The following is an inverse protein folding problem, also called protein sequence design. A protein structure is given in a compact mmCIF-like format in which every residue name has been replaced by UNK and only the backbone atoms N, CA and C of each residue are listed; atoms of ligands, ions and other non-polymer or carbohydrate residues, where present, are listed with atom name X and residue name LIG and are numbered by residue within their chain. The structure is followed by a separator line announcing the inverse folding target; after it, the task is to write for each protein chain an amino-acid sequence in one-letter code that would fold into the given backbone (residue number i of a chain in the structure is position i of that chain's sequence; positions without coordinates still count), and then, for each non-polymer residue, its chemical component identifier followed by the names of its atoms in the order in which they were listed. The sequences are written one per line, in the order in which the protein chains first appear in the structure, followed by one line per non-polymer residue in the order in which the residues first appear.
data_IF_833500777904
#
_entry.id   IF_833500777904
#
_cell.length_a   1.000
_cell.length_b   1.000
_cell.length_c   1.000
_cell.angle_alpha   90.00
_cell.angle_beta   90.00
_cell.angle_gamma   90.00
#
_symmetry.space_group_name_H-M   'P 1'
#
loop_
_entity.id
_entity.type
_entity.pdbx_description
1 polymer ?
#
# COMPACT_ATOMS: atom_id res chain seq x y z
N UNK A 1 -6.93 -9.15 -14.26
CA UNK A 1 -5.78 -8.57 -14.16
C UNK A 1 -4.59 -8.45 -15.10
N UNK A 2 -4.62 -7.12 -16.04
CA UNK A 2 -4.07 -7.12 -17.28
C UNK A 2 -2.42 -7.07 -16.75
N UNK A 3 -1.99 -7.45 -17.55
CA UNK A 3 -0.18 -7.05 -17.28
C UNK A 3 0.40 -6.24 -18.53
N UNK A 4 0.83 -5.00 -18.25
CA UNK A 4 1.24 -4.31 -18.75
C UNK A 4 2.35 -4.98 -19.17
N UNK A 5 2.33 -5.18 -20.76
CA UNK A 5 4.03 -6.00 -21.25
C UNK A 5 5.29 -4.81 -21.25
N UNK A 6 6.58 -4.92 -21.17
CA UNK A 6 7.15 -3.90 -21.57
C UNK A 6 7.56 -3.50 -22.96
N UNK A 7 6.95 -3.52 -23.81
CA UNK A 7 6.74 -3.49 -24.98
C UNK A 7 6.51 -2.04 -25.55
N UNK A 8 5.43 -1.53 -24.96
CA UNK A 8 4.97 -0.19 -24.61
C UNK A 8 5.33 1.39 -24.45
N UNK A 9 6.99 0.86 -23.88
CA UNK A 9 7.46 1.68 -23.30
C UNK A 9 8.92 2.42 -24.19
N UNK A 10 8.40 1.58 -25.62
CA UNK A 10 9.47 2.43 -26.87
C UNK A 10 8.06 2.89 -27.82
N UNK A 11 7.03 2.26 -27.92
CA UNK A 11 6.46 3.44 -28.51
C UNK A 11 5.98 5.11 -28.40
N UNK A 12 6.30 5.20 -26.89
CA UNK A 12 6.12 6.74 -26.32
C UNK A 12 7.45 7.88 -26.95
N UNK A 13 8.37 6.92 -27.20
CA UNK A 13 9.91 7.38 -26.81
C UNK A 13 9.78 8.35 -28.90
N UNK A 14 9.36 7.72 -29.89
CA UNK A 14 9.41 8.38 -31.18
C UNK A 14 8.34 9.16 -31.93
N UNK A 15 7.89 10.40 -30.99
CA UNK A 15 6.51 11.00 -31.59
C UNK A 15 6.85 12.36 -30.27
N UNK A 16 7.74 12.86 -31.13
CA UNK A 16 7.58 14.93 -30.90
C UNK A 16 8.90 15.60 -31.81
N UNK A 17 8.00 15.97 -32.90
CA UNK A 17 8.72 16.18 -34.11
C UNK A 17 8.18 17.90 -33.82
N UNK A 18 8.92 18.69 -33.47
CA UNK A 18 9.35 19.99 -33.20
C UNK A 18 8.22 20.81 -33.95
N UNK A 19 7.97 22.02 -33.31
CA UNK A 19 7.11 23.48 -33.40
C UNK A 19 7.76 24.32 -32.76
N UNK A 20 8.79 25.12 -33.38
CA UNK A 20 9.40 26.26 -33.27
C UNK A 20 8.51 27.35 -33.58
N UNK A 21 7.45 28.74 -33.17
CA UNK A 21 7.24 29.69 -33.05
C UNK A 21 7.12 30.28 -32.33
N UNK A 22 8.42 31.76 -32.74
CA UNK A 22 8.82 32.67 -32.30
C UNK A 22 7.04 33.86 -32.36
N UNK A 23 6.64 34.04 -31.07
CA UNK A 23 5.64 35.69 -30.91
C UNK A 23 5.54 35.54 -29.81
N UNK A 24 6.19 37.15 -29.31
CA UNK A 24 6.23 38.13 -28.21
C UNK A 24 5.29 38.38 -27.92
N UNK A 25 4.27 37.78 -26.74
CA UNK A 25 2.91 38.48 -26.14
C UNK A 25 3.32 38.46 -24.80
N UNK A 26 2.48 39.48 -23.56
CA UNK A 26 3.29 39.36 -22.81
C UNK A 26 2.84 37.91 -21.83
N UNK A 27 3.83 37.27 -20.82
CA UNK A 27 3.28 36.47 -20.06
C UNK A 27 2.67 37.61 -19.26
N UNK A 28 0.63 37.48 -18.74
CA UNK A 28 0.51 37.80 -17.67
C UNK A 28 1.11 36.35 -17.01
N UNK A 29 1.65 36.97 -16.12
CA UNK A 29 1.64 35.83 -14.29
C UNK A 29 0.49 35.64 -14.17
N UNK A 30 0.08 34.62 -14.38
CA UNK A 30 -1.45 33.86 -13.65
C UNK A 30 -0.98 33.87 -12.52
N UNK A 31 -1.33 34.37 -11.17
CA UNK A 31 -1.14 34.04 -9.82
C UNK A 31 -1.54 32.51 -9.88
N UNK A 32 -0.30 32.10 -9.00
CA UNK A 32 -0.66 30.47 -8.82
C UNK A 32 -1.40 29.77 -7.87
N UNK A 33 -2.16 29.26 -8.52
CA UNK A 33 -3.63 29.61 -7.26
C UNK A 33 -2.67 28.73 -6.01
N UNK A 34 -2.94 29.30 -5.24
CA UNK A 34 -2.52 29.16 -3.73
C UNK A 34 -3.03 27.90 -3.33
N UNK A 35 -1.86 26.87 -3.28
CA UNK A 35 -2.38 25.38 -2.91
C UNK A 35 -3.00 26.09 -1.40
N UNK A 36 -4.10 25.96 -1.52
CA UNK A 36 -4.45 25.79 0.02
C UNK A 36 -4.04 25.19 0.71
N UNK A 37 -3.34 25.44 1.84
CA UNK A 37 -2.72 23.66 2.51
C UNK A 37 -3.81 23.08 3.08
N UNK A 38 -2.75 22.12 3.26
CA UNK A 38 -3.81 20.53 4.02
C UNK A 38 -4.49 21.24 5.59
N UNK A 39 -5.56 20.80 5.05
CA UNK A 39 -6.16 21.59 6.80
C UNK A 39 -5.80 20.37 7.59
N UNK A 40 -5.72 20.89 9.21
CA UNK A 40 -5.41 19.92 10.63
C UNK A 40 -5.93 18.16 10.42
N UNK A 41 -7.65 18.58 9.84
CA UNK A 41 -8.39 17.71 9.77
C UNK A 41 -7.82 16.60 8.39
N UNK A 42 -7.45 17.43 7.40
CA UNK A 42 -7.25 16.55 6.56
C UNK A 42 -5.27 15.95 6.80
N UNK A 43 -4.50 16.68 7.31
CA UNK A 43 -3.35 16.27 7.80
C UNK A 43 -3.75 15.11 8.83
N UNK A 44 -4.61 14.80 10.09
CA UNK A 44 -4.90 13.67 10.90
C UNK A 44 -5.68 12.74 10.13
N UNK A 45 -6.24 12.68 9.16
CA UNK A 45 -6.86 11.60 8.32
C UNK A 45 -5.61 10.81 7.53
N UNK A 46 -4.90 11.48 6.95
CA UNK A 46 -3.75 11.33 6.34
C UNK A 46 -2.72 10.57 7.43
N UNK A 47 -2.58 11.00 8.08
CA UNK A 47 -1.91 10.04 9.51
C UNK A 47 -2.21 9.46 9.75
N UNK A 48 -3.40 9.23 10.12
CA UNK A 48 -4.17 7.97 10.61
C UNK A 48 -4.19 6.59 9.51
N UNK A 49 -5.04 7.12 8.26
CA UNK A 49 -5.34 6.46 6.91
C UNK A 49 -3.79 5.36 6.87
N UNK A 50 -2.62 6.12 7.03
CA UNK A 50 -1.06 5.83 6.60
C UNK A 50 -0.71 4.93 7.81
N UNK A 51 -1.10 5.20 8.87
CA UNK A 51 -0.69 4.49 10.19
C UNK A 51 -1.43 3.24 10.75
N UNK A 52 -2.72 3.06 9.92
CA UNK A 52 -3.33 2.53 10.56
C UNK A 52 -3.28 1.42 9.14
N UNK A 53 -2.96 1.13 7.93
CA UNK A 53 -2.68 0.45 6.34
C UNK A 53 -1.38 -0.12 6.89
N UNK A 54 -0.34 0.71 7.08
CA UNK A 54 0.95 -0.05 7.64
C UNK A 54 0.94 -0.90 8.97
N UNK A 55 -0.08 -1.15 9.74
CA UNK A 55 -0.47 -1.74 10.43
C UNK A 55 -0.83 -2.87 10.06
N UNK A 56 -2.06 -2.81 9.52
CA UNK A 56 -2.66 -3.62 8.90
C UNK A 56 -1.51 -4.88 7.62
N UNK A 57 -0.89 -4.09 7.00
CA UNK A 57 0.05 -4.67 6.41
C UNK A 57 0.73 -5.68 7.48
N UNK A 58 1.77 -4.98 8.21
CA UNK A 58 2.37 -5.55 9.12
C UNK A 58 1.95 -6.98 9.36
N UNK A 59 0.61 -6.69 9.79
CA UNK A 59 -0.42 -7.72 11.09
C UNK A 59 -0.56 -9.08 10.08
N UNK A 60 -1.41 -8.70 8.40
CA UNK A 60 -2.36 -9.19 7.56
C UNK A 60 -0.90 -10.13 7.27
N UNK A 61 0.41 -9.84 6.71
CA UNK A 61 1.56 -10.21 6.22
C UNK A 61 2.30 -11.38 7.06
N UNK A 62 2.23 -10.92 8.29
CA UNK A 62 2.79 -11.69 9.60
C UNK A 62 2.24 -12.91 10.16
N UNK A 63 0.58 -12.65 9.56
CA UNK A 63 -0.11 -13.93 9.84
C UNK A 63 -0.54 -15.41 8.73
N UNK A 64 -0.40 -14.64 7.78
CA UNK A 64 -0.24 -15.70 6.19
C UNK A 64 1.26 -16.46 6.16
N UNK A 65 2.22 -15.52 6.34
CA UNK A 65 3.59 -16.21 6.50
C UNK A 65 3.79 -17.06 7.42
N UNK A 66 3.02 -16.68 8.77
CA UNK A 66 2.94 -17.76 9.83
C UNK A 66 2.10 -19.20 9.63
N UNK A 67 1.06 -18.82 8.35
CA UNK A 67 0.63 -19.88 8.25
C UNK A 67 1.55 -20.66 7.20
N UNK A 68 2.37 -20.41 6.16
CA UNK A 68 2.59 -20.52 5.22
C UNK A 68 4.14 -21.35 5.85
N UNK A 69 4.88 -21.16 7.08
CA UNK A 69 6.10 -21.51 7.72
C UNK A 69 5.38 -23.09 8.09
N UNK A 70 3.73 -23.19 8.62
CA UNK A 70 3.28 -23.75 9.71
C UNK A 70 3.51 -24.95 8.31
N UNK A 71 2.65 -24.70 6.82
CA UNK A 71 2.59 -25.61 6.12
C UNK A 71 3.95 -26.41 5.53
N UNK A 72 5.04 -25.53 5.79
CA UNK A 72 6.45 -25.79 4.79
C UNK A 72 7.03 -26.37 6.38
N UNK A 73 6.54 -26.23 7.33
CA UNK A 73 7.12 -27.57 8.91
C UNK A 73 5.71 -28.77 8.87
N UNK A 74 4.62 -29.01 8.00
CA UNK A 74 4.47 -30.25 8.23
C UNK A 74 3.08 -30.16 8.68
N UNK A 75 3.24 -29.21 9.18
CA UNK A 75 2.08 -28.68 10.52
C UNK A 75 1.09 -28.42 10.00
N UNK A 76 0.72 -27.87 8.86
CA UNK A 76 -0.35 -28.27 8.23
C UNK A 76 -0.31 -28.78 6.48
N UNK A 77 -1.61 -28.94 6.04
CA UNK A 77 -1.43 -29.73 5.37
C UNK A 77 -0.71 -29.05 3.80
N UNK A 78 -0.50 -29.63 2.79
CA UNK A 78 0.58 -29.14 1.59
C UNK A 78 -0.67 -28.32 1.02
N UNK A 79 -1.92 -28.34 0.93
CA UNK A 79 -2.70 -27.87 0.11
C UNK A 79 -3.58 -26.92 0.98
N UNK A 80 -2.95 -26.52 2.04
CA UNK A 80 -3.93 -25.48 2.63
C UNK A 80 -3.57 -24.34 2.30
N UNK A 81 -5.28 -23.72 1.82
CA UNK A 81 -5.19 -22.17 1.70
C UNK A 81 -5.15 -21.33 2.91
N UNK A 82 -4.25 -20.55 2.77
CA UNK A 82 -4.15 -19.33 4.50
C UNK A 82 -4.53 -18.69 4.30
N UNK A 83 -5.33 -18.21 3.25
CA UNK A 83 -6.13 -16.74 3.04
C UNK A 83 -7.91 -17.42 3.77
N UNK A 84 -7.94 -18.70 3.61
CA UNK A 84 -9.39 -18.78 4.35
C UNK A 84 -8.65 -20.40 5.28
N UNK A 85 -7.58 -20.57 5.82
CA UNK A 85 -7.29 -20.94 7.08
C UNK A 85 -7.66 -20.44 8.53
N UNK A 86 -8.60 -20.56 9.21
CA UNK A 86 -9.01 -20.04 10.32
C UNK A 86 -8.61 -19.44 11.81
N UNK A 87 -7.66 -19.60 11.42
CA UNK A 87 -6.65 -18.84 12.70
C UNK A 87 -6.06 -17.63 11.92
N UNK A 88 -5.80 -17.74 10.39
CA UNK A 88 -5.15 -16.75 9.93
C UNK A 88 -5.96 -15.55 9.51
N UNK A 89 -7.30 -16.19 8.79
CA UNK A 89 -7.86 -15.55 8.06
C UNK A 89 -9.15 -14.93 10.08
N UNK A 90 -8.95 -15.60 10.51
CA UNK A 90 -9.24 -14.78 11.95
C UNK A 90 -8.30 -13.29 12.39
N UNK A 91 -7.32 -13.83 12.59
CA UNK A 91 -6.44 -12.51 13.06
C UNK A 91 -5.99 -11.32 11.97
N UNK A 92 -6.38 -11.78 10.68
CA UNK A 92 -6.56 -10.96 9.09
C UNK A 92 -8.09 -10.02 9.34
N UNK A 93 -9.28 -10.67 9.70
CA UNK A 93 -10.29 -9.45 10.25
C UNK A 93 -10.40 -8.81 11.58
N UNK A 94 -9.45 -9.12 12.32
CA UNK A 94 -8.85 -8.15 13.87
C UNK A 94 -7.71 -7.43 13.44
N UNK A 95 -7.03 -7.76 12.17
CA UNK A 95 -6.33 -6.42 11.70
C UNK A 95 -7.26 -5.13 10.58
N UNK A 96 -8.22 -6.13 9.81
CA UNK A 96 -8.99 -5.31 9.02
C UNK A 96 -9.87 -4.41 9.98
N UNK A 97 -10.44 -5.23 10.95
CA UNK A 97 -11.35 -4.41 11.99
C UNK A 97 -10.56 -3.28 12.47
N UNK A 98 -9.46 -2.88 12.70
CA UNK A 98 -8.31 -1.99 13.57
C UNK A 98 -8.16 -1.16 12.37
N UNK A 99 -8.00 -1.50 11.13
CA UNK A 99 -7.74 -0.50 10.35
C UNK A 99 -9.23 0.64 9.57
N UNK A 100 -10.48 -0.19 9.82
CA UNK A 100 -11.44 0.51 9.93
C UNK A 100 -11.69 1.75 11.23
N UNK A 101 -11.48 0.83 11.85
CA UNK A 101 -11.99 1.90 13.54
C UNK A 101 -11.03 3.09 13.68
N UNK A 102 -9.27 3.02 13.03
CA UNK A 102 -8.79 4.32 12.88
C UNK A 102 -8.93 4.89 11.96
N UNK A 103 -9.37 4.49 10.81
CA UNK A 103 -9.87 5.39 9.38
C UNK A 103 -11.28 6.06 9.81
N UNK A 104 -12.03 5.22 10.24
CA UNK A 104 -13.71 5.86 10.29
C UNK A 104 -13.46 6.95 11.76
N UNK A 105 -12.67 6.88 12.79
CA UNK A 105 -12.65 7.99 13.28
C UNK A 105 -12.29 8.91 13.32
N UNK A 106 -11.01 9.11 11.85
CA UNK A 106 -9.89 10.35 11.95
C UNK A 106 -10.44 10.57 10.59
N UNK A 107 -11.37 10.24 9.56
CA UNK A 107 -11.57 10.93 8.25
C UNK A 107 -12.75 10.41 8.12
N UNK A 108 -13.37 11.44 8.26
CA UNK A 108 -15.15 11.39 8.22
C UNK A 108 -14.88 11.62 6.20
N UNK A 109 -16.32 11.54 5.91
CA UNK A 109 -16.31 11.58 4.45
C UNK A 109 -15.95 12.75 3.76
N UNK A 110 -16.45 14.31 4.67
CA UNK A 110 -16.03 15.58 3.69
C UNK A 110 -14.54 16.01 3.55
N UNK A 111 -13.97 15.24 4.66
CA UNK A 111 -12.82 15.10 4.59
C UNK A 111 -11.76 14.00 3.23
N UNK A 112 -12.66 12.75 3.57
CA UNK A 112 -11.89 12.18 2.44
C UNK A 112 -12.33 12.77 0.48
N UNK A 113 -13.56 13.42 1.05
CA UNK A 113 -14.17 14.16 -0.71
C UNK A 113 -13.52 14.98 -0.72
N UNK A 114 -12.86 15.75 0.12
CA UNK A 114 -11.74 17.03 -0.38
C UNK A 114 -10.03 16.46 -0.31
N UNK A 115 -9.98 15.18 0.40
CA UNK A 115 -8.27 15.09 0.61
C UNK A 115 -7.98 13.85 -0.44
N UNK A 116 -7.12 14.25 -1.45
CA UNK A 116 -7.29 13.02 -2.68
C UNK A 116 -5.64 12.67 -1.97
N UNK A 117 -5.95 10.77 -2.14
CA UNK A 117 -5.52 9.90 -1.66
C UNK A 117 -4.79 9.51 -3.47
N UNK A 118 -3.58 9.00 -3.16
CA UNK A 118 -2.67 8.45 -4.05
C UNK A 118 -2.71 7.18 -4.21
N UNK A 119 -2.63 6.89 -5.93
CA UNK A 119 -2.64 4.87 -6.28
C UNK A 119 -3.84 4.49 -6.65
N UNK A 120 -4.66 3.69 -6.75
CA UNK A 120 -5.44 3.04 -6.48
C UNK A 120 -7.00 3.79 -5.77
N UNK A 121 -6.74 4.30 -4.57
CA UNK A 121 -7.69 5.33 -3.80
C UNK A 121 -7.89 6.88 -3.98
N UNK A 122 -7.40 7.28 -5.08
CA UNK A 122 -7.62 8.21 -5.99
C UNK A 122 -9.10 8.72 -5.80
N UNK A 123 -10.16 8.21 -5.94
CA UNK A 123 -11.27 8.05 -6.45
C UNK A 123 -12.17 8.19 -4.91
N UNK A 124 -11.80 7.63 -4.27
CA UNK A 124 -11.91 7.01 -2.48
C UNK A 124 -12.80 8.16 -2.31
N UNK A 125 -14.41 9.02 -2.21
CA UNK A 125 -14.77 9.69 -1.44
C UNK A 125 -15.38 9.52 -0.17
N UNK A 126 -15.60 8.75 0.60
CA UNK A 126 -16.00 8.07 1.26
C UNK A 126 -15.23 7.40 2.48
N UNK A 127 -15.33 7.49 3.81
CA UNK A 127 -14.37 6.51 4.40
C UNK A 127 -14.67 4.70 4.56
N UNK A 128 -15.41 4.54 4.29
CA UNK A 128 -15.50 3.04 4.08
C UNK A 128 -14.76 2.67 2.80
N UNK A 129 -15.33 3.89 1.45
CA UNK A 129 -14.95 3.45 0.18
C UNK A 129 -12.87 3.24 0.68
N UNK A 130 -12.42 4.14 1.41
CA UNK A 130 -11.20 4.41 1.52
C UNK A 130 -10.58 3.41 2.19
N UNK A 131 -11.12 3.22 3.66
CA UNK A 131 -11.06 1.65 4.29
C UNK A 131 -11.13 0.54 2.88
N UNK A 132 -11.68 0.10 2.29
CA UNK A 132 -12.29 -0.81 1.62
C UNK A 132 -10.86 -0.77 0.18
N UNK A 133 -10.50 0.31 -0.46
CA UNK A 133 -9.48 0.22 -1.34
C UNK A 133 -8.19 0.12 -0.63
N UNK A 134 -7.92 0.29 0.58
CA UNK A 134 -6.90 0.29 1.35
C UNK A 134 -6.16 -1.04 1.38
N UNK A 135 -7.35 -1.55 2.27
CA UNK A 135 -7.51 -3.27 2.25
C UNK A 135 -6.77 -3.69 1.12
N UNK A 136 -7.82 -3.71 0.06
CA UNK A 136 -7.43 -4.66 -1.10
C UNK A 136 -6.23 -4.20 -1.72
N UNK A 137 -5.63 -3.15 -1.74
CA UNK A 137 -4.08 -2.60 -2.21
C UNK A 137 -3.35 -3.80 -1.43
N UNK A 138 -3.05 -3.42 -0.08
CA UNK A 138 -2.66 -4.27 1.02
C UNK A 138 -2.85 -6.09 0.65
N UNK A 139 -3.64 -5.93 0.50
CA UNK A 139 -4.24 -7.75 0.64
C UNK A 139 -3.41 -7.90 -1.06
N UNK A 140 -3.63 -7.08 -2.24
CA UNK A 140 -3.01 -7.58 -3.61
C UNK A 140 -1.31 -7.85 -2.74
N UNK A 141 -1.20 -6.76 -2.50
CA UNK A 141 0.84 -6.55 -2.17
C UNK A 141 1.05 -7.55 -1.26
N UNK A 142 0.57 -7.52 -0.25
CA UNK A 142 0.56 -9.19 0.89
C UNK A 142 0.66 -10.57 -0.35
N UNK A 143 -0.08 -10.44 -1.18
CA UNK A 143 -0.44 -11.92 -1.66
C UNK A 143 0.83 -12.12 -2.58
N UNK A 144 1.34 -10.93 -3.27
CA UNK A 144 2.41 -11.05 -3.84
C UNK A 144 3.91 -11.47 -3.50
N UNK A 145 3.70 -10.40 -2.13
CA UNK A 145 5.20 -11.25 -0.88
C UNK A 145 5.06 -12.06 -0.95
N UNK A 146 3.83 -12.80 -0.45
CA UNK A 146 3.91 -14.27 0.03
C UNK A 146 3.81 -15.45 -1.27
N UNK A 147 3.53 -15.00 -2.60
CA UNK A 147 3.67 -15.92 -3.52
C UNK A 147 5.16 -16.05 -3.62
N UNK A 148 5.90 -14.85 -3.94
CA UNK A 148 7.15 -14.82 -4.05
C UNK A 148 8.27 -15.67 -3.60
N UNK A 149 7.81 -15.75 -1.80
CA UNK A 149 8.62 -16.24 -0.80
C UNK A 149 8.45 -17.60 -0.49
N UNK A 150 7.07 -18.38 -0.78
CA UNK A 150 6.70 -19.19 -0.44
C UNK A 150 5.91 -20.35 -1.65
N UNK A 151 6.94 -20.04 -2.78
CA UNK A 151 6.60 -21.30 -4.05
C UNK A 151 6.67 -22.53 -4.01
N UNK A 152 7.19 -23.08 -3.46
CA UNK A 152 7.21 -24.00 -2.91
C UNK A 152 5.95 -24.82 -1.78
N UNK A 153 5.19 -26.16 -2.23
CA UNK A 153 4.17 -26.69 -1.42
C UNK A 153 4.60 -27.53 -0.87
N UNK A 154 3.86 -27.42 0.74
CA UNK A 154 3.93 -28.70 1.14
C UNK A 154 5.41 -28.44 2.22
N UNK A 155 5.75 -29.80 2.94
CA UNK A 155 7.15 -29.80 3.56
C UNK A 155 8.10 -29.28 2.81
N UNK A 156 9.32 -28.46 3.21
CA UNK A 156 10.49 -28.78 2.60
C UNK A 156 11.20 -28.81 4.07
N UNK A 157 12.47 -29.16 3.40
CA UNK A 157 13.64 -29.39 4.39
C UNK A 157 14.35 -27.77 5.32
N UNK A 158 14.87 -28.32 6.11
CA UNK A 158 15.50 -27.50 7.30
C UNK A 158 15.92 -25.95 6.83
N UNK A 159 16.82 -26.06 5.76
CA UNK A 159 18.07 -25.01 5.60
C UNK A 159 16.77 -24.43 4.59
N UNK A 160 15.68 -24.69 3.48
CA UNK A 160 15.45 -24.04 2.86
C UNK A 160 14.11 -23.43 3.45
N UNK A 161 13.45 -24.09 4.62
CA UNK A 161 12.89 -23.32 5.74
C UNK A 161 13.02 -22.34 6.56
N UNK A 162 14.07 -22.36 7.12
CA UNK A 162 15.46 -21.26 7.65
C UNK A 162 15.87 -20.32 6.46
N UNK A 163 15.93 -20.54 5.27
CA UNK A 163 15.81 -19.15 4.15
C UNK A 163 14.57 -18.72 4.20
N UNK A 164 13.64 -19.38 3.69
CA UNK A 164 12.47 -18.77 3.33
C UNK A 164 11.44 -17.45 4.50
N UNK A 165 11.86 -18.62 5.61
CA UNK A 165 11.61 -17.71 7.03
C UNK A 165 12.20 -16.23 7.09
N UNK A 166 13.25 -16.22 6.97
CA UNK A 166 14.27 -14.96 7.25
C UNK A 166 14.00 -14.52 5.98
N UNK A 167 14.35 -14.79 5.11
CA UNK A 167 13.65 -14.03 3.79
C UNK A 167 12.48 -13.17 3.93
N UNK A 168 11.53 -13.84 4.68
CA UNK A 168 10.01 -13.20 4.75
C UNK A 168 10.07 -12.52 5.68
N UNK A 169 10.53 -12.67 6.92
CA UNK A 169 10.43 -11.86 8.09
C UNK A 169 11.51 -10.89 7.70
N UNK A 170 12.62 -10.25 6.71
CA UNK A 170 13.12 -9.26 6.74
C UNK A 170 12.41 -8.51 5.33
N UNK A 171 11.60 -9.28 4.07
CA UNK A 171 10.64 -8.41 3.17
C UNK A 171 9.96 -7.76 4.25
N UNK A 172 9.26 -8.17 4.92
CA UNK A 172 7.73 -7.24 5.90
C UNK A 172 8.74 -6.57 6.62
N UNK A 173 10.20 -6.45 7.34
CA UNK A 173 10.64 -5.57 8.19
C UNK A 173 10.80 -3.93 7.04
N UNK A 174 11.67 -4.20 5.66
CA UNK A 174 11.74 -3.83 5.11
C UNK A 174 10.61 -2.53 4.49
N UNK A 175 9.39 -3.47 3.91
CA UNK A 175 8.22 -2.99 3.32
C UNK A 175 7.69 -1.82 4.85
N UNK A 176 7.68 -2.53 6.05
CA UNK A 176 6.75 -1.64 7.23
C UNK A 176 8.10 -0.33 7.48
N UNK A 177 9.01 -0.72 7.19
CA UNK A 177 9.99 0.54 7.30
C UNK A 177 9.90 1.63 6.65
N UNK A 178 9.28 1.11 5.12
CA UNK A 178 9.94 2.15 3.98
C UNK A 178 8.29 2.57 4.19
N UNK A 179 7.08 1.92 4.51
CA UNK A 179 5.61 2.33 4.69
C UNK A 179 6.03 3.92 5.79
N UNK A 180 6.30 3.52 6.96
CA UNK A 180 6.74 4.42 7.73
C UNK A 180 7.32 5.30 7.77
N UNK A 181 8.36 5.22 6.96
CA UNK A 181 9.49 6.46 6.44
C UNK A 181 8.34 7.39 5.25
N UNK A 182 7.97 6.68 4.53
CA UNK A 182 6.99 7.47 3.23
C UNK A 182 5.80 8.39 3.99
N UNK A 183 4.92 7.66 5.11
CA UNK A 183 3.90 8.35 6.28
C UNK A 183 5.13 9.27 6.50
N UNK A 184 6.20 9.11 7.52
CA UNK A 184 6.93 10.65 7.78
C UNK A 184 7.14 11.58 7.14
N UNK A 185 7.35 11.44 5.87
CA UNK A 185 7.96 12.02 4.45
C UNK A 185 6.64 13.20 4.50
N UNK A 186 5.40 12.53 4.14
CA UNK A 186 3.57 13.27 4.22
C UNK A 186 3.84 13.72 4.85
N UNK A 187 3.78 13.51 6.09
CA UNK A 187 3.66 13.88 7.81
C UNK A 187 4.52 15.46 7.78
N UNK A 188 5.87 15.57 7.02
CA UNK A 188 6.63 16.40 7.25
C UNK A 188 6.56 17.10 6.15
N UNK A 189 5.81 17.08 5.21
CA UNK A 189 5.06 17.81 4.31
C UNK A 189 3.96 18.62 4.24
N UNK A 190 2.88 18.24 5.11
CA UNK A 190 1.67 18.36 5.62
C UNK A 190 1.95 19.61 6.73
N UNK A 191 2.94 19.32 6.99
CA UNK A 191 3.36 20.22 8.77
C UNK A 191 4.30 21.30 7.62
N UNK A 192 4.79 21.18 6.52
CA UNK A 192 5.54 22.58 6.09
C UNK A 192 6.85 22.61 6.58
N UNK A 193 7.58 21.29 7.18
CA UNK A 193 9.08 20.76 7.60
C UNK A 193 9.66 20.05 6.61
N UNK A 194 8.98 20.18 5.43
CA UNK A 194 10.43 19.59 4.37
C UNK A 194 11.87 20.67 4.13
N UNK A 195 12.43 19.96 4.18
CA UNK A 195 13.87 20.74 4.13
C UNK A 195 14.35 21.18 2.32
#
# INVERSE_FOLDING_TARGET
MNTVSGSDLKTLLTSTTLALALGGLGTLALPAPATAGVTDHQASCRRAAGSAAAKYFKMAAGALAKCRDAVSTGKLAAGTDCGTEPKTALKISKAAGKLTAQVVRSCADPVVTTLRFGGDCEDETTSEGLVTCLRADHDSTIADLVAVLYTTPGEIPAAERKCQHTASKQSRKVATAWLKQLRKCKDAADADKLP
#
